data_IF_027531536776
#
_entry.id   IF_027531536776
#
_cell.length_a   1.000
_cell.length_b   1.000
_cell.length_c   1.000
_cell.angle_alpha   90.00
_cell.angle_beta   90.00
_cell.angle_gamma   90.00
#
_symmetry.space_group_name_H-M   'P 1'
#
loop_
_entity.id
_entity.type
_entity.pdbx_description
1 polymer ?
#
# COMPACT_ATOMS: atom_id res chain seq x y z
N UNK A 1 14.28 28.67 13.76
CA UNK A 1 14.08 27.84 12.51
C UNK A 1 13.70 29.21 11.30
N UNK A 2 14.40 29.15 10.34
CA UNK A 2 14.12 30.08 8.86
C UNK A 2 12.65 29.39 8.39
N UNK A 3 11.78 30.51 7.65
CA UNK A 3 10.77 30.53 7.17
C UNK A 3 10.51 29.37 6.23
N UNK A 4 11.79 29.15 5.39
CA UNK A 4 12.15 27.76 4.58
C UNK A 4 12.44 26.30 4.97
N UNK A 5 12.92 26.48 6.33
CA UNK A 5 12.50 25.58 7.24
C UNK A 5 11.43 24.71 7.35
N UNK A 6 10.63 25.51 7.75
CA UNK A 6 9.34 25.68 8.16
C UNK A 6 8.44 25.43 7.23
N UNK A 7 8.43 25.31 6.14
CA UNK A 7 7.97 24.85 4.56
C UNK A 7 8.45 23.80 4.46
N UNK A 8 9.72 23.37 4.63
CA UNK A 8 9.92 22.29 4.04
C UNK A 8 10.01 20.73 4.77
N UNK A 9 9.76 21.19 6.38
CA UNK A 9 9.16 20.54 7.14
C UNK A 9 7.43 19.76 7.00
N UNK A 10 6.85 21.12 6.47
CA UNK A 10 5.29 20.84 6.48
C UNK A 10 5.16 20.24 5.07
N UNK A 11 5.66 20.56 4.57
CA UNK A 11 5.97 19.91 2.66
C UNK A 11 5.86 18.15 3.03
N UNK A 12 7.25 18.08 3.81
CA UNK A 12 7.62 16.86 4.21
C UNK A 12 6.30 15.76 4.63
N UNK A 13 5.60 16.36 5.79
CA UNK A 13 4.83 16.07 6.32
C UNK A 13 3.37 15.73 5.64
N UNK A 14 3.19 16.64 5.02
CA UNK A 14 1.55 16.64 4.38
C UNK A 14 2.07 15.72 3.43
N UNK A 15 3.01 15.58 2.74
CA UNK A 15 3.31 14.61 1.42
C UNK A 15 3.05 13.02 1.96
N UNK A 16 3.95 13.26 2.94
CA UNK A 16 3.87 11.68 3.80
C UNK A 16 2.13 11.49 3.81
N UNK A 17 1.36 12.00 4.84
CA UNK A 17 0.48 12.02 5.03
C UNK A 17 -0.67 11.60 3.48
N UNK A 18 0.03 12.31 2.72
CA UNK A 18 -0.93 12.47 1.25
C UNK A 18 -0.79 10.84 0.72
N UNK A 19 0.74 10.68 0.69
CA UNK A 19 1.29 9.69 0.22
C UNK A 19 0.47 8.21 0.62
N UNK A 20 0.79 8.06 1.90
CA UNK A 20 -0.29 7.50 3.00
C UNK A 20 -1.29 6.89 2.40
N UNK A 21 -2.71 7.90 2.22
CA UNK A 21 -3.82 8.09 1.95
C UNK A 21 -4.21 7.93 0.69
N UNK A 22 -3.30 7.95 -0.93
CA UNK A 22 -3.46 7.24 -1.81
C UNK A 22 -3.19 6.11 -2.11
N UNK A 23 -1.96 5.53 -1.13
CA UNK A 23 -1.30 4.26 -1.37
C UNK A 23 -2.72 3.48 -0.56
N UNK A 24 -3.59 4.06 0.39
CA UNK A 24 -4.89 2.98 1.16
C UNK A 24 -5.99 3.26 0.05
N UNK A 25 -5.80 4.07 -0.86
CA UNK A 25 -6.96 4.38 -1.59
C UNK A 25 -7.14 3.50 -2.94
N UNK A 26 -5.66 3.09 -3.07
CA UNK A 26 -4.85 2.47 -4.43
C UNK A 26 -5.08 1.16 -4.18
N UNK A 27 -5.02 0.76 -2.68
CA UNK A 27 -5.28 -0.44 -1.82
C UNK A 27 -6.75 -1.10 -1.98
N UNK A 28 -7.67 -0.30 -1.15
CA UNK A 28 -8.76 -0.02 -1.17
C UNK A 28 -9.70 -0.81 -2.56
N UNK A 29 -9.42 -0.02 -3.22
CA UNK A 29 -10.01 0.41 -4.76
C UNK A 29 -9.39 -1.16 -5.85
N UNK A 30 -8.25 -1.30 -5.23
CA UNK A 30 -7.79 -2.54 -6.18
C UNK A 30 -8.53 -4.07 -5.70
N UNK A 31 -8.35 -3.71 -4.06
CA UNK A 31 -9.48 -4.85 -3.25
C UNK A 31 -11.09 -5.00 -3.87
N UNK A 32 -11.55 -3.92 -4.23
CA UNK A 32 -13.11 -3.48 -4.54
C UNK A 32 -12.76 -4.15 -5.81
N UNK A 33 -12.21 -3.80 -6.92
CA UNK A 33 -11.78 -4.59 -8.27
C UNK A 33 -11.73 -6.03 -8.12
N UNK A 34 -10.84 -6.39 -7.31
CA UNK A 34 -10.60 -8.01 -7.17
C UNK A 34 -11.59 -8.97 -6.83
N UNK A 35 -12.44 -8.35 -6.07
CA UNK A 35 -13.14 -9.09 -4.83
C UNK A 35 -14.99 -9.14 -5.52
N UNK A 36 -14.87 -8.36 -6.99
CA UNK A 36 -16.61 -8.25 -7.05
C UNK A 36 -17.14 -7.44 -6.32
N UNK A 37 -16.45 -6.31 -5.25
CA UNK A 37 -17.43 -6.06 -4.10
C UNK A 37 -18.56 -4.59 -5.20
N UNK A 38 -17.52 -4.24 -6.56
CA UNK A 38 -18.68 -3.18 -7.05
C UNK A 38 -19.76 -3.91 -8.05
N UNK A 39 -19.95 -5.40 -7.64
CA UNK A 39 -20.94 -5.92 -8.55
C UNK A 39 -20.79 -6.89 -9.52
N UNK A 40 -21.52 -7.39 -10.43
CA UNK A 40 -20.98 -8.73 -11.24
C UNK A 40 -21.34 -8.10 -12.68
N UNK A 41 -21.78 -7.03 -13.09
CA UNK A 41 -21.28 -6.03 -14.66
C UNK A 41 -19.80 -5.92 -14.69
N UNK A 42 -19.80 -6.27 -16.52
CA UNK A 42 -18.82 -5.67 -16.96
C UNK A 42 -18.44 -4.00 -16.07
N UNK A 43 -16.78 -4.43 -16.19
CA UNK A 43 -16.35 -2.56 -15.57
C UNK A 43 -16.02 -1.74 -16.71
N UNK A 44 -16.18 -0.87 -16.81
CA UNK A 44 -15.33 0.04 -17.57
C UNK A 44 -14.34 0.73 -17.19
N UNK A 45 -13.72 1.07 -18.15
CA UNK A 45 -12.12 1.07 -18.36
C UNK A 45 -11.63 1.69 -17.48
N UNK A 46 -12.11 3.31 -16.79
CA UNK A 46 -11.56 4.24 -16.07
C UNK A 46 -11.43 3.88 -14.50
N UNK A 47 -12.13 3.08 -13.98
CA UNK A 47 -11.93 2.35 -12.48
C UNK A 47 -10.29 1.84 -12.65
N UNK A 48 -9.99 0.84 -13.68
CA UNK A 48 -9.04 0.61 -13.66
C UNK A 48 -7.98 1.89 -13.85
N UNK A 49 -8.08 2.99 -14.94
CA UNK A 49 -7.42 3.93 -14.18
C UNK A 49 -7.17 4.97 -13.70
N UNK A 50 -8.49 4.74 -12.82
CA UNK A 50 -8.00 5.52 -11.30
C UNK A 50 -7.21 4.98 -10.35
N UNK A 51 -7.23 3.58 -10.55
CA UNK A 51 -6.06 2.58 -9.73
C UNK A 51 -5.09 2.83 -9.75
N UNK A 52 -4.37 3.10 -11.29
CA UNK A 52 -2.72 3.36 -11.66
C UNK A 52 -2.68 4.41 -11.28
N UNK A 53 -3.55 5.64 -11.30
CA UNK A 53 -3.92 6.81 -11.30
C UNK A 53 -3.48 7.19 -9.43
N UNK A 54 -4.22 6.66 -8.61
CA UNK A 54 -3.61 6.56 -7.27
C UNK A 54 -2.25 6.15 -6.62
N UNK A 55 -1.83 4.61 -7.59
CA UNK A 55 -0.51 4.17 -7.41
C UNK A 55 0.05 5.37 -8.04
N UNK A 56 0.00 6.21 -8.97
CA UNK A 56 1.39 7.05 -9.20
C UNK A 56 1.57 8.08 -8.99
N UNK A 57 0.55 8.67 -8.47
CA UNK A 57 0.21 9.74 -7.43
C UNK A 57 1.10 9.19 -5.82
N UNK A 58 1.01 8.47 -5.57
CA UNK A 58 1.12 7.77 -3.74
C UNK A 58 3.06 7.99 -4.71
N UNK A 59 3.72 7.32 -5.43
CA UNK A 59 4.38 7.39 -5.75
C UNK A 59 5.35 8.53 -5.79
N UNK A 60 4.70 9.70 -6.37
CA UNK A 60 4.76 10.61 -6.58
C UNK A 60 4.93 11.46 -5.45
N UNK A 61 3.77 11.12 -4.77
CA UNK A 61 3.89 12.21 -3.34
C UNK A 61 4.97 11.29 -1.86
N UNK A 62 5.27 10.67 -2.17
CA UNK A 62 6.36 9.82 -1.67
C UNK A 62 7.63 10.25 -2.06
N UNK A 63 7.84 10.40 -3.23
CA UNK A 63 9.09 11.40 -4.33
C UNK A 63 9.54 12.63 -3.14
N UNK A 64 8.41 13.20 -3.44
CA UNK A 64 7.98 14.96 -2.68
C UNK A 64 8.31 14.80 -1.37
N UNK A 65 7.65 13.74 -0.50
CA UNK A 65 8.55 12.70 1.11
C UNK A 65 9.40 13.23 0.90
N UNK A 66 10.22 12.06 0.74
CA UNK A 66 11.88 11.84 0.40
C UNK A 66 12.47 13.23 0.22
N UNK A 67 12.39 13.87 -0.84
CA UNK A 67 12.73 15.02 -1.37
C UNK A 67 12.79 15.99 -0.36
N UNK A 68 11.64 16.48 0.32
CA UNK A 68 11.46 17.14 1.41
C UNK A 68 12.32 17.14 2.80
N UNK A 69 12.42 15.98 2.77
CA UNK A 69 13.24 15.40 4.17
C UNK A 69 14.80 15.42 3.54
N UNK A 70 15.12 15.16 2.73
CA UNK A 70 16.77 15.85 2.58
C UNK A 70 17.12 16.94 2.51
N UNK A 71 15.86 17.61 2.00
CA UNK A 71 16.57 19.43 2.00
C UNK A 71 16.26 20.63 2.98
N UNK A 72 15.25 19.28 3.92
CA UNK A 72 14.95 19.87 5.75
C UNK A 72 16.62 20.12 6.54
N UNK A 73 16.31 21.24 7.22
CA UNK A 73 17.58 21.67 7.98
C UNK A 73 17.54 20.97 9.49
N UNK A 74 16.44 20.44 9.68
CA UNK A 74 15.73 20.42 11.34
C UNK A 74 16.66 18.63 11.68
N UNK A 75 16.32 17.94 10.57
CA UNK A 75 17.29 16.58 10.59
C UNK A 75 17.96 16.57 9.27
N UNK A 76 19.59 16.43 9.53
CA UNK A 76 20.18 16.04 8.32
C UNK A 76 20.33 14.73 7.85
N UNK A 77 19.38 14.21 6.57
CA UNK A 77 19.26 12.62 6.07
C UNK A 77 19.99 13.02 5.01
N UNK A 78 21.04 12.05 4.40
CA UNK A 78 21.92 11.58 3.47
C UNK A 78 21.03 11.32 2.39
N UNK A 79 21.84 10.56 1.32
CA UNK A 79 21.50 8.99 0.77
C UNK A 79 21.40 8.22 1.71
N UNK A 80 22.36 7.60 2.53
CA UNK A 80 22.58 6.71 3.16
C UNK A 80 21.36 6.45 4.22
N UNK A 81 20.78 7.83 4.53
CA UNK A 81 19.92 7.31 6.11
C UNK A 81 18.38 7.50 5.13
N UNK A 82 18.43 7.90 3.78
CA UNK A 82 17.33 7.23 2.92
C UNK A 82 17.09 6.22 2.12
N UNK A 83 18.34 4.86 2.13
CA UNK A 83 18.17 4.28 1.33
C UNK A 83 18.84 3.11 2.09
N UNK A 84 19.52 2.96 3.31
CA UNK A 84 20.11 1.75 4.28
C UNK A 84 19.06 1.60 5.43
N UNK A 85 18.42 1.04 5.45
CA UNK A 85 18.03 0.72 6.45
C UNK A 85 19.05 0.76 8.12
N UNK A 86 18.88 1.65 8.95
CA UNK A 86 19.03 1.85 10.33
C UNK A 86 20.53 2.74 9.85
N UNK A 87 20.63 3.22 9.00
CA UNK A 87 21.76 4.56 8.90
C UNK A 87 21.13 5.70 9.69
N UNK A 88 20.32 5.65 9.75
CA UNK A 88 19.88 7.39 10.57
C UNK A 88 20.09 6.95 12.06
N UNK A 89 20.35 8.10 13.15
CA UNK A 89 20.35 8.07 14.28
C UNK A 89 18.78 8.72 15.20
N UNK A 90 18.16 9.16 14.27
CA UNK A 90 17.01 9.49 14.19
C UNK A 90 15.79 8.60 14.27
N UNK A 91 15.40 7.94 15.14
CA UNK A 91 14.10 7.29 15.22
C UNK A 91 14.44 5.85 14.07
N UNK A 92 15.82 5.03 14.07
CA UNK A 92 16.03 3.96 13.25
C UNK A 92 15.28 3.35 12.57
N UNK A 93 14.26 2.53 13.87
CA UNK A 93 13.64 1.97 13.73
C UNK A 93 12.16 2.32 12.72
N UNK A 94 11.67 3.40 13.26
CA UNK A 94 10.85 4.27 12.42
C UNK A 94 11.26 4.40 10.71
N UNK A 95 13.01 4.67 10.62
CA UNK A 95 13.05 5.18 9.36
C UNK A 95 12.96 4.22 8.79
N UNK A 96 13.55 2.88 9.31
CA UNK A 96 13.69 1.24 8.57
C UNK A 96 12.29 0.51 8.19
N UNK A 97 11.74 0.67 8.53
CA UNK A 97 10.29 0.48 8.45
C UNK A 97 9.66 1.78 6.84
N UNK A 98 9.88 2.48 6.71
CA UNK A 98 9.90 3.61 5.66
C UNK A 98 10.65 3.26 4.65
N UNK A 99 12.10 3.28 4.75
CA UNK A 99 12.82 2.27 3.58
C UNK A 99 12.50 1.13 3.22
N UNK A 100 11.76 0.25 3.84
CA UNK A 100 11.52 -0.96 3.58
C UNK A 100 10.17 -1.02 2.97
N UNK A 101 8.97 -0.23 3.52
CA UNK A 101 7.85 0.70 2.29
C UNK A 101 8.40 0.91 1.21
N UNK A 102 9.40 1.74 0.95
CA UNK A 102 9.82 2.64 0.22
C UNK A 102 10.50 1.27 -1.03
N UNK A 103 10.81 0.65 -0.75
CA UNK A 103 11.22 -0.37 -1.56
C UNK A 103 10.21 -1.10 -2.18
N UNK A 104 9.26 -1.85 -1.39
CA UNK A 104 7.89 -2.45 -2.13
C UNK A 104 7.06 -1.48 -2.90
N UNK A 105 7.52 -0.23 -2.49
CA UNK A 105 6.38 0.41 -3.20
C UNK A 105 7.00 0.55 -4.73
N UNK A 106 8.41 1.11 -4.60
CA UNK A 106 9.20 0.96 -5.99
C UNK A 106 8.74 -0.01 -6.85
N UNK A 107 9.12 -1.79 -6.01
CA UNK A 107 8.96 -3.03 -6.69
C UNK A 107 7.71 -3.34 -7.31
N UNK A 108 6.45 -2.83 -6.28
CA UNK A 108 4.80 -2.79 -7.10
C UNK A 108 5.04 -2.21 -8.11
N UNK A 109 5.14 -1.11 -8.20
CA UNK A 109 4.87 0.05 -8.93
C UNK A 109 5.83 -0.44 -10.40
N UNK A 110 7.28 0.01 -10.69
CA UNK A 110 8.00 -0.95 -11.89
C UNK A 110 7.24 -2.08 -12.31
N UNK A 111 7.21 -2.89 -11.51
CA UNK A 111 6.57 -4.62 -12.19
C UNK A 111 4.94 -4.12 -13.02
N UNK A 112 4.43 -3.25 -12.32
CA UNK A 112 2.90 -2.84 -12.70
C UNK A 112 3.51 -2.32 -13.92
N UNK A 113 4.19 -0.93 -14.54
CA UNK A 113 4.48 -0.60 -15.50
C UNK A 113 4.83 -1.68 -16.36
N UNK A 114 5.60 -2.29 -15.86
CA UNK A 114 5.92 -3.24 -16.86
C UNK A 114 5.23 -5.07 -16.89
N UNK A 115 3.67 -4.70 -16.61
CA UNK A 115 3.10 -5.82 -16.58
C UNK A 115 2.84 -6.54 -18.00
N UNK A 116 3.20 -5.82 -19.08
CA UNK A 116 2.76 -6.03 -20.57
C UNK A 116 4.26 -7.25 -20.81
N UNK A 117 4.79 -7.01 -20.19
CA UNK A 117 6.49 -7.59 -20.62
C UNK A 117 6.44 -8.66 -19.26
N UNK A 118 5.98 -9.17 -18.30
CA UNK A 118 5.80 -9.98 -17.09
C UNK A 118 4.44 -10.97 -17.47
N UNK A 119 5.10 -12.49 -17.23
CA UNK A 119 4.17 -12.75 -17.06
C UNK A 119 3.29 -12.60 -15.97
N UNK A 120 1.81 -13.24 -16.02
CA UNK A 120 1.01 -12.99 -14.87
C UNK A 120 1.52 -13.27 -13.73
N UNK A 121 2.08 -14.18 -13.34
CA UNK A 121 2.47 -15.19 -12.07
C UNK A 121 2.88 -14.27 -11.43
N UNK A 122 4.33 -13.20 -11.95
CA UNK A 122 5.39 -12.70 -11.62
C UNK A 122 4.69 -11.73 -10.90
N UNK A 123 4.08 -10.66 -11.60
CA UNK A 123 3.61 -9.64 -11.56
C UNK A 123 2.42 -9.67 -10.90
N UNK A 124 1.92 -11.26 -10.36
CA UNK A 124 0.47 -10.64 -9.40
C UNK A 124 1.33 -11.09 -7.86
N UNK A 125 2.51 -12.08 -8.16
CA UNK A 125 3.01 -12.61 -6.43
C UNK A 125 3.77 -11.03 -6.35
N UNK A 126 4.74 -10.28 -6.75
CA UNK A 126 5.14 -9.04 -6.32
C UNK A 126 3.99 -7.68 -6.40
N UNK A 127 3.04 -7.98 -7.00
CA UNK A 127 1.87 -6.84 -6.74
C UNK A 127 0.89 -7.47 -5.41
N UNK A 128 1.38 -8.68 -4.84
CA UNK A 128 0.72 -8.73 -3.37
C UNK A 128 1.81 -8.44 -2.68
N UNK A 129 2.96 -7.73 -2.62
CA UNK A 129 3.53 -6.94 -1.85
C UNK A 129 3.13 -5.99 -1.67
N UNK A 130 2.25 -5.40 -2.21
CA UNK A 130 1.27 -3.83 -1.72
C UNK A 130 0.83 -4.51 -0.49
N UNK A 131 0.13 -5.48 0.39
CA UNK A 131 -0.21 -5.69 1.43
C UNK A 131 0.82 -5.30 2.80
N UNK A 132 1.82 -6.19 2.43
CA UNK A 132 3.31 -5.89 3.32
C UNK A 132 3.82 -4.44 3.23
N UNK A 133 4.11 -3.78 2.09
CA UNK A 133 4.34 -2.39 1.78
C UNK A 133 3.02 -1.48 2.43
N UNK A 134 1.50 -1.56 2.73
CA UNK A 134 0.58 -0.92 3.48
C UNK A 134 1.28 -0.91 4.62
N UNK A 135 1.26 -1.93 5.36
CA UNK A 135 1.25 -1.83 6.74
C UNK A 135 2.62 -1.63 7.24
N UNK A 136 3.89 -1.58 6.52
CA UNK A 136 5.11 -0.95 6.58
C UNK A 136 5.14 0.61 6.51
N UNK A 137 4.35 1.16 5.57
CA UNK A 137 4.03 2.19 5.60
C UNK A 137 3.24 3.13 6.92
N UNK A 138 2.48 1.93 6.69
CA UNK A 138 1.56 2.75 8.28
C UNK A 138 2.09 2.48 9.57
N UNK A 139 2.93 1.08 9.50
CA UNK A 139 3.91 1.45 10.85
C UNK A 139 4.42 2.31 11.21
N UNK A 140 5.66 2.87 10.03
CA UNK A 140 6.42 4.02 9.78
C UNK A 140 5.82 4.88 10.11
N UNK A 141 5.02 5.61 9.32
CA UNK A 141 3.99 6.98 9.74
C UNK A 141 3.48 7.00 11.34
N UNK A 142 3.23 5.70 12.11
CA UNK A 142 2.40 6.06 13.55
C UNK A 142 3.87 5.90 13.89
N UNK A 143 4.83 5.41 14.17
CA UNK A 143 6.06 5.49 14.79
C UNK A 143 6.98 6.40 14.44
N UNK A 144 7.16 7.26 13.29
CA UNK A 144 7.61 8.08 13.13
C UNK A 144 7.26 9.88 13.19
N UNK A 145 5.44 9.84 13.33
CA UNK A 145 4.80 10.84 13.56
C UNK A 145 4.32 11.42 15.05
N UNK A 146 5.11 12.63 15.04
CA UNK A 146 4.51 13.43 16.83
C UNK A 146 3.38 13.64 17.02
N UNK A 147 2.23 13.43 15.94
CA UNK A 147 0.54 13.86 16.22
C UNK A 147 0.26 12.73 15.84
N UNK A 148 0.50 11.51 15.85
CA UNK A 148 -0.43 9.95 16.25
C UNK A 148 -0.98 9.82 17.06
N UNK A 149 -0.32 10.54 18.63
CA UNK A 149 -1.60 10.61 20.09
C UNK A 149 -2.76 11.33 19.87
N UNK A 150 -3.30 11.58 19.05
CA UNK A 150 -4.39 12.71 18.71
C UNK A 150 -5.46 12.28 18.64
N UNK A 151 -6.77 12.41 19.04
CA UNK A 151 -7.88 11.42 18.64
C UNK A 151 -8.10 11.44 16.93
N UNK A 152 -7.76 12.64 16.38
CA UNK A 152 -7.73 12.64 14.92
C UNK A 152 -7.04 12.03 13.99
N UNK A 153 -6.07 11.99 14.22
CA UNK A 153 -4.95 10.52 14.02
C UNK A 153 -6.01 9.06 13.93
N UNK A 154 -6.22 8.76 15.55
CA UNK A 154 -6.45 7.75 15.66
C UNK A 154 -8.09 7.17 14.29
N UNK A 155 -8.74 8.66 14.18
CA UNK A 155 -9.86 8.06 13.38
C UNK A 155 -9.41 8.11 12.10
N UNK A 156 -8.28 8.82 11.85
CA UNK A 156 -7.94 9.04 9.91
C UNK A 156 -7.38 7.52 9.78
N UNK A 157 -6.80 7.10 10.61
CA UNK A 157 -6.02 5.47 10.89
C UNK A 157 -7.03 4.27 11.09
N UNK A 158 -8.06 4.81 11.63
CA UNK A 158 -9.32 3.23 11.96
C UNK A 158 -9.77 3.85 10.21
N UNK A 159 -9.94 4.59 9.75
CA UNK A 159 -11.11 4.72 8.55
C UNK A 159 -9.82 4.49 7.07
N UNK A 160 -9.44 4.31 7.98
CA UNK A 160 -8.28 3.50 6.78
C UNK A 160 -7.68 1.88 6.88
N UNK A 161 -7.97 1.66 7.97
CA UNK A 161 -7.76 0.34 7.96
C UNK A 161 -9.06 -1.03 7.84
N UNK A 162 -10.09 -0.07 8.39
CA UNK A 162 -11.33 -0.75 8.26
C UNK A 162 -11.70 -1.40 6.95
N UNK A 163 -11.82 -0.53 5.90
CA UNK A 163 -11.48 -1.03 4.47
C UNK A 163 -11.15 -2.30 3.79
N UNK A 164 -9.73 -2.08 4.33
CA UNK A 164 -8.69 -2.80 4.39
C UNK A 164 -8.78 -4.02 4.43
N UNK A 165 -9.26 -4.12 5.86
CA UNK A 165 -9.34 -5.41 6.62
C UNK A 165 -10.73 -6.09 6.20
N UNK A 166 -11.91 -5.08 6.29
CA UNK A 166 -13.23 -5.93 5.66
C UNK A 166 -12.99 -6.45 4.31
N UNK A 167 -12.16 -5.71 3.33
CA UNK A 167 -12.27 -6.76 1.82
C UNK A 167 -10.98 -7.65 1.74
N UNK A 168 -10.54 -7.45 2.40
CA UNK A 168 -9.76 -8.65 2.67
C UNK A 168 -10.30 -9.80 3.52
N UNK A 169 -10.74 -9.91 4.45
CA UNK A 169 -11.69 -10.76 4.75
C UNK A 169 -12.87 -11.46 3.57
N UNK A 170 -13.70 -10.62 2.84
CA UNK A 170 -14.52 -11.06 2.07
C UNK A 170 -13.69 -11.59 0.66
N UNK A 171 -12.82 -11.08 0.68
CA UNK A 171 -11.38 -12.04 -0.60
C UNK A 171 -10.95 -13.46 0.11
N UNK A 172 -10.81 -13.78 1.55
CA UNK A 172 -10.15 -15.05 2.02
C UNK A 172 -11.45 -15.64 2.15
N UNK A 173 -13.15 -14.98 2.47
CA UNK A 173 -14.02 -15.90 2.49
C UNK A 173 -14.53 -16.37 1.09
N UNK A 174 -14.16 -15.70 -0.22
CA UNK A 174 -14.43 -15.97 -1.83
C UNK A 174 -13.70 -16.82 -1.85
N UNK A 175 -12.36 -16.74 -1.61
CA UNK A 175 -11.59 -18.34 -2.33
C UNK A 175 -11.72 -19.40 -0.95
N UNK A 176 -12.27 -19.20 -0.21
CA UNK A 176 -12.59 -20.24 0.20
C UNK A 176 -13.65 -21.60 0.08
N UNK A 177 -14.72 -20.50 -0.23
CA UNK A 177 -15.98 -20.94 -0.87
C UNK A 177 -16.04 -21.59 -2.53
N UNK A 178 -15.38 -20.94 -3.32
CA UNK A 178 -14.35 -21.73 -4.46
C UNK A 178 -13.47 -22.87 -4.24
N UNK A 179 -13.07 -22.98 -3.62
CA UNK A 179 -11.83 -24.13 -3.25
C UNK A 179 -13.02 -25.50 -2.78
N UNK A 180 -14.17 -24.74 -1.86
CA UNK A 180 -14.89 -25.93 -1.04
C UNK A 180 -15.86 -26.37 -2.22
N UNK A 181 -15.93 -25.73 -3.22
CA UNK A 181 -17.31 -26.22 -4.24
C UNK A 181 -16.41 -26.73 -5.21
N UNK A 182 -15.17 -26.36 -5.77
CA UNK A 182 -14.67 -27.45 -6.74
C UNK A 182 -14.48 -29.03 -5.60
N UNK A 183 -14.24 -28.89 -4.89
CA UNK A 183 -13.64 -30.27 -3.90
C UNK A 183 -14.97 -31.16 -3.81
N UNK A 184 -16.26 -30.53 -3.73
CA UNK A 184 -17.18 -31.24 -3.57
C UNK A 184 -17.90 -31.55 -5.19
N UNK A 185 -17.68 -30.66 -5.86
CA UNK A 185 -17.99 -31.11 -7.51
C UNK A 185 -16.92 -32.47 -8.05
N UNK A 186 -15.70 -32.25 -7.70
CA UNK A 186 -14.71 -33.79 -8.04
C UNK A 186 -15.20 -34.92 -6.85
N UNK A 187 -15.94 -34.13 -6.08
CA UNK A 187 -16.36 -36.14 -5.03
C UNK A 187 -17.73 -36.31 -5.69
N UNK A 188 -18.77 -36.06 -6.10
CA UNK A 188 -19.40 -35.99 -6.99
C UNK A 188 -19.60 -37.07 -8.49
N UNK A 189 -18.28 -36.27 -9.35
CA UNK A 189 -17.67 -37.37 -9.76
C UNK A 189 -17.01 -38.66 -9.99
N UNK A 190 -16.23 -38.54 -8.50
CA UNK A 190 -15.85 -40.01 -8.11
C UNK A 190 -16.95 -40.94 -7.29
N UNK A 191 -18.15 -40.28 -7.11
CA UNK A 191 -19.05 -41.37 -6.22
C UNK A 191 -19.77 -42.29 -7.76
N UNK A 192 -19.50 -43.87 -7.57
CA UNK A 192 -20.06 -44.98 -8.15
C UNK A 192 -21.35 -44.46 -8.71
N UNK A 193 -21.90 -43.75 -9.63
CA UNK A 193 -23.43 -43.89 -10.16
C UNK A 193 -24.25 -45.02 -10.46
N UNK A 194 -25.07 -45.53 -9.13
CA UNK A 194 -25.18 -46.63 -8.89
C UNK A 194 -24.84 -48.09 -7.73
N UNK A 195 -24.97 -47.42 -6.77
CA UNK A 195 -25.37 -49.27 -6.17
C UNK A 195 -26.84 -49.68 -5.49
#
# INVERSE_FOLDING_TARGET
MSTHSQLLWFAARAAGLVSWGLLTASVVWGLALSTRALGRRPRPAWLLDLHRALGGLAVIFTGVHVVAIMLDSYVHFGLAEVLVPFASSWHPVAVAWGIAAFYLLAAVEITSLLRSRLPNRIWRRVHYASFPLFVFATVHGLSAGTDTRTGIAAMVTSAALVPVIVLVGLRLQRRGGRRADVTRERRRETLPVGA
#
